data_IF_896590053286
#
_entry.id   IF_896590053286
#
_cell.length_a   1.000
_cell.length_b   1.000
_cell.length_c   1.000
_cell.angle_alpha   90.00
_cell.angle_beta   90.00
_cell.angle_gamma   90.00
#
_symmetry.space_group_name_H-M   'P 1'
#
loop_
_entity.id
_entity.type
_entity.pdbx_description
1 polymer ?
#
# COMPACT_ATOMS: atom_id res chain seq x y z
N UNK A 1 23.08 4.43 17.45
CA UNK A 1 21.39 4.92 18.24
C UNK A 1 20.46 5.58 17.33
N UNK A 2 21.17 6.94 16.87
CA UNK A 2 20.37 7.57 15.84
C UNK A 2 19.89 6.57 14.69
N UNK A 3 21.22 6.04 14.10
CA UNK A 3 21.37 5.27 12.43
C UNK A 3 20.44 4.40 13.05
N UNK A 4 20.60 3.13 14.30
CA UNK A 4 20.29 1.93 14.43
C UNK A 4 18.61 2.83 14.64
N UNK A 5 17.94 3.56 15.22
CA UNK A 5 16.55 4.15 15.10
C UNK A 5 16.16 4.44 13.55
N UNK A 6 16.55 5.00 13.11
CA UNK A 6 16.44 5.07 11.49
C UNK A 6 16.40 3.97 10.72
N UNK A 7 17.09 3.22 11.00
CA UNK A 7 17.11 1.53 10.15
C UNK A 7 16.32 0.66 10.54
N UNK A 8 15.14 1.27 11.73
CA UNK A 8 14.42 -0.03 12.17
C UNK A 8 13.00 -0.54 11.16
N UNK A 9 12.75 -1.59 11.06
CA UNK A 9 11.74 -1.71 10.47
C UNK A 9 10.88 -2.51 10.23
N UNK A 10 9.54 -2.76 10.00
CA UNK A 10 8.46 -3.10 10.46
C UNK A 10 8.20 -4.61 9.01
N UNK A 11 7.45 -5.70 9.45
CA UNK A 11 7.73 -6.98 8.49
C UNK A 11 6.22 -6.89 7.69
N UNK A 12 6.57 -6.68 7.00
CA UNK A 12 4.99 -6.85 5.95
C UNK A 12 4.92 -8.72 5.61
N UNK A 13 3.92 -9.25 6.71
CA UNK A 13 3.69 -10.43 7.19
C UNK A 13 2.70 -11.07 6.24
N UNK A 14 1.70 -10.34 5.46
CA UNK A 14 0.74 -11.10 4.54
C UNK A 14 -0.02 -9.93 3.90
N UNK A 15 -0.62 -10.16 2.43
CA UNK A 15 -1.58 -8.97 2.11
C UNK A 15 -2.43 -9.75 1.56
N UNK A 16 -3.55 -9.20 1.77
CA UNK A 16 -5.09 -9.18 0.55
C UNK A 16 -5.59 -8.12 -0.05
N UNK A 17 -5.92 -7.99 -1.15
CA UNK A 17 -6.40 -7.68 -2.18
C UNK A 17 -7.34 -7.71 -3.23
N UNK A 18 -8.14 -6.31 -4.07
CA UNK A 18 -8.89 -6.56 -5.43
C UNK A 18 -7.82 -5.12 -5.76
N UNK A 19 -7.83 -5.50 -7.24
CA UNK A 19 -7.34 -4.69 -7.90
C UNK A 19 -7.88 -4.64 -9.06
N UNK A 20 -8.02 -3.96 -9.90
CA UNK A 20 -8.34 -4.28 -11.78
C UNK A 20 -7.26 -5.05 -12.47
N UNK A 21 -5.93 -5.09 -12.20
CA UNK A 21 -4.76 -6.06 -12.10
C UNK A 21 -5.05 -7.48 -12.16
N UNK A 22 -5.86 -7.59 -11.03
CA UNK A 22 -6.35 -8.86 -10.33
C UNK A 22 -5.87 -9.03 -8.70
N UNK A 23 -5.58 -9.93 -8.31
CA UNK A 23 -5.89 -10.24 -6.86
C UNK A 23 -4.51 -10.85 -5.79
N UNK A 24 -3.34 -11.13 -7.22
CA UNK A 24 -2.56 -11.84 -6.59
C UNK A 24 -1.22 -11.20 -7.82
N UNK A 25 -0.15 -11.18 -7.53
CA UNK A 25 1.18 -11.00 -8.25
C UNK A 25 0.73 -9.34 -9.26
N UNK A 26 0.11 -8.89 -8.25
CA UNK A 26 0.16 -7.03 -8.76
C UNK A 26 1.34 -6.83 -9.84
N UNK A 27 2.51 -6.87 -8.94
CA UNK A 27 3.73 -6.49 -9.09
C UNK A 27 4.50 -7.40 -10.43
N UNK A 28 4.03 -8.63 -10.74
CA UNK A 28 4.47 -9.20 -12.00
C UNK A 28 3.39 -9.26 -13.01
N UNK A 29 1.99 -8.70 -12.76
CA UNK A 29 1.43 -8.41 -13.25
C UNK A 29 1.25 -6.80 -14.39
N UNK A 30 1.84 -6.36 -13.47
CA UNK A 30 2.13 -4.43 -14.15
C UNK A 30 3.51 -4.34 -15.08
N UNK A 31 4.30 -5.51 -14.35
CA UNK A 31 5.87 -5.50 -15.08
C UNK A 31 5.49 -6.29 -16.31
N UNK A 32 4.84 -7.14 -16.71
CA UNK A 32 4.31 -8.20 -17.65
C UNK A 32 3.08 -6.94 -18.69
N UNK A 33 3.09 -6.14 -18.56
CA UNK A 33 2.24 -5.21 -19.17
C UNK A 33 1.22 -4.88 -19.02
N UNK A 34 0.11 -5.60 -17.98
CA UNK A 34 -1.18 -5.45 -17.53
C UNK A 34 -1.01 -3.82 -17.21
N UNK A 35 -2.44 -3.65 -18.73
CA UNK A 35 -2.84 -2.17 -18.35
C UNK A 35 -4.25 -1.90 -17.97
N UNK A 36 -4.95 -2.42 -16.94
CA UNK A 36 -6.32 -2.30 -16.43
C UNK A 36 -6.81 -0.71 -16.72
N UNK A 37 -6.03 0.53 -16.76
CA UNK A 37 -6.52 1.31 -16.82
C UNK A 37 -6.93 1.98 -18.39
N UNK A 38 -8.22 2.11 -19.04
CA UNK A 38 -8.42 1.94 -20.02
C UNK A 38 -9.94 2.87 -20.61
N UNK A 39 -9.71 3.16 -21.76
CA UNK A 39 -11.08 4.50 -21.95
C UNK A 39 -12.32 3.22 -21.80
N UNK A 40 -13.68 3.98 -21.06
CA UNK A 40 -14.71 3.12 -20.39
C UNK A 40 -15.85 4.04 -20.51
N UNK A 41 -16.53 3.65 -21.05
CA UNK A 41 -18.23 4.11 -21.74
C UNK A 41 -19.04 4.22 -20.47
N UNK A 42 -19.52 5.75 -19.47
CA UNK A 42 -20.19 5.35 -18.25
C UNK A 42 -21.65 5.79 -18.35
N UNK A 43 -22.22 4.29 -18.37
CA UNK A 43 -24.13 4.64 -19.21
C UNK A 43 -24.45 5.47 -18.27
N UNK A 44 -24.70 5.19 -17.18
CA UNK A 44 -25.43 6.67 -16.56
C UNK A 44 -25.08 8.52 -16.37
N UNK A 45 -23.59 7.98 -16.99
CA UNK A 45 -22.92 9.78 -16.98
C UNK A 45 -23.19 10.29 -18.45
N UNK A 46 -23.42 9.19 -19.20
CA UNK A 46 -23.61 9.72 -20.87
C UNK A 46 -21.68 9.82 -21.19
N UNK A 47 -20.79 9.75 -20.53
CA UNK A 47 -19.26 10.00 -20.58
C UNK A 47 -18.37 8.77 -20.89
N UNK A 48 -17.22 9.24 -21.80
CA UNK A 48 -16.49 8.27 -21.55
C UNK A 48 -15.31 8.74 -20.70
N UNK A 49 -14.93 7.75 -19.29
CA UNK A 49 -13.66 8.13 -18.92
C UNK A 49 -12.15 7.27 -18.84
N UNK A 50 -11.10 7.15 -19.37
CA UNK A 50 -9.86 6.70 -19.23
C UNK A 50 -10.20 6.08 -17.23
N UNK A 51 -10.24 5.02 -17.09
CA UNK A 51 -9.92 5.04 -15.41
C UNK A 51 -10.41 3.31 -15.56
N UNK A 52 -10.30 2.97 -14.12
CA UNK A 52 -9.80 1.08 -13.58
C UNK A 52 -10.39 0.57 -12.29
N UNK A 53 -12.09 0.33 -12.70
CA UNK A 53 -12.37 -0.58 -12.38
C UNK A 53 -12.84 -2.15 -11.36
N UNK A 54 -12.61 -2.31 -10.29
CA UNK A 54 -12.85 -3.48 -9.69
C UNK A 54 -14.26 -4.19 -11.06
N UNK A 55 -13.98 -5.40 -10.61
CA UNK A 55 -14.79 -6.28 -11.24
C UNK A 55 -15.74 -6.93 -10.24
N UNK A 56 -17.40 -6.95 -10.51
CA UNK A 56 -17.90 -6.31 -11.03
C UNK A 56 -17.62 -4.64 -11.18
N UNK A 57 -17.94 -4.17 -12.09
CA UNK A 57 -17.97 -2.77 -12.11
C UNK A 57 -19.59 -2.42 -11.79
N UNK A 58 -19.46 -1.24 -10.94
CA UNK A 58 -20.92 -0.44 -10.36
C UNK A 58 -21.46 -0.01 -11.82
N UNK A 59 -22.90 -0.24 -11.91
CA UNK A 59 -23.80 -0.29 -13.11
C UNK A 59 -24.77 1.07 -12.73
N UNK A 60 -25.04 1.31 -11.69
CA UNK A 60 -25.93 2.64 -11.36
C UNK A 60 -25.65 3.24 -10.45
N UNK A 61 -23.85 3.54 -10.09
CA UNK A 61 -23.30 4.32 -9.09
C UNK A 61 -24.40 5.00 -8.00
N UNK A 62 -24.79 4.15 -7.34
CA UNK A 62 -25.95 4.41 -6.50
C UNK A 62 -24.86 4.39 -4.95
N UNK A 63 -25.35 4.81 -4.12
CA UNK A 63 -24.75 4.82 -2.41
C UNK A 63 -25.17 3.21 -2.15
N UNK A 64 -26.52 2.76 -2.45
CA UNK A 64 -26.11 1.41 -2.01
C UNK A 64 -25.61 0.66 -2.85
N UNK A 65 -25.41 0.52 -3.94
CA UNK A 65 -24.28 -0.19 -4.75
C UNK A 65 -22.75 -0.47 -4.27
N UNK A 66 -22.81 1.35 -3.91
CA UNK A 66 -21.12 0.93 -3.53
C UNK A 66 -21.10 0.64 -2.25
N UNK A 67 -22.22 0.75 -1.15
CA UNK A 67 -21.79 -0.16 0.34
C UNK A 67 -21.70 -1.76 -0.41
N UNK A 68 -22.91 -2.06 -0.89
CA UNK A 68 -22.81 -3.94 -1.58
C UNK A 68 -21.31 -3.90 -1.70
N UNK A 69 -20.53 -3.75 -2.91
CA UNK A 69 -19.53 -3.38 -3.39
C UNK A 69 -18.78 -3.68 -2.51
N UNK A 70 -18.58 -2.72 -1.74
CA UNK A 70 -17.24 -2.50 -0.57
C UNK A 70 -17.71 -3.66 0.26
N UNK A 71 -18.47 -3.98 1.08
CA UNK A 71 -19.06 -5.43 1.84
C UNK A 71 -18.66 -6.48 0.77
N UNK A 72 -18.92 -6.90 0.14
CA UNK A 72 -18.41 -7.77 -0.79
C UNK A 72 -16.81 -8.07 -1.21
N UNK A 73 -16.18 -6.38 -1.43
CA UNK A 73 -14.64 -7.05 -1.21
C UNK A 73 -14.24 -6.55 0.17
N UNK A 74 -14.68 -6.39 1.15
CA UNK A 74 -14.12 -6.56 2.39
C UNK A 74 -13.84 -8.02 2.93
N UNK A 75 -15.36 -8.86 2.59
CA UNK A 75 -15.69 -10.38 2.42
C UNK A 75 -14.52 -10.92 1.98
N UNK A 76 -13.97 -10.65 0.51
CA UNK A 76 -13.27 -11.16 0.14
C UNK A 76 -11.60 -10.83 0.44
N UNK A 77 -11.47 -9.63 0.62
CA UNK A 77 -10.09 -9.57 1.29
C UNK A 77 -9.89 -10.30 2.49
N UNK A 78 -10.86 -9.90 3.71
CA UNK A 78 -10.69 -10.39 4.52
C UNK A 78 -10.18 -12.26 4.31
N UNK A 79 -10.98 -12.98 3.77
CA UNK A 79 -11.31 -14.17 3.62
C UNK A 79 -10.26 -14.46 3.02
N UNK A 80 -9.09 -13.57 2.18
CA UNK A 80 -8.11 -13.64 1.32
C UNK A 80 -6.86 -13.85 2.94
N UNK A 81 -7.20 -12.98 4.24
CA UNK A 81 -6.24 -13.22 5.24
C UNK A 81 -6.21 -14.45 6.60
N UNK A 82 -7.51 -15.19 6.26
CA UNK A 82 -8.17 -15.75 7.41
C UNK A 82 -7.14 -16.52 7.77
N UNK A 83 -6.20 -17.61 7.09
CA UNK A 83 -5.51 -18.25 7.51
C UNK A 83 -4.80 -17.80 8.46
N UNK A 84 -3.53 -16.67 8.16
CA UNK A 84 -2.44 -15.42 8.52
C UNK A 84 -3.37 -15.09 9.78
N UNK A 85 -4.51 -14.44 9.68
CA UNK A 85 -5.02 -14.16 11.14
C UNK A 85 -5.43 -15.30 12.07
N UNK A 86 -5.78 -16.61 11.92
CA UNK A 86 -6.06 -17.34 12.83
C UNK A 86 -5.00 -18.05 13.30
N UNK A 87 -3.79 -17.88 12.28
CA UNK A 87 -2.77 -18.05 13.09
C UNK A 87 -1.96 -17.70 14.09
N UNK A 88 -2.36 -16.19 13.98
CA UNK A 88 -1.41 -15.47 14.16
C UNK A 88 -1.96 -14.33 15.64
N UNK A 89 -3.76 -13.79 15.40
CA UNK A 89 -4.28 -13.52 16.27
C UNK A 89 -4.68 -14.12 17.30
N UNK A 90 -4.58 -15.56 17.51
CA UNK A 90 -5.16 -16.60 19.12
C UNK A 90 -4.66 -16.01 20.24
N UNK A 91 -3.38 -15.03 20.06
CA UNK A 91 -2.51 -14.95 21.45
C UNK A 91 -2.59 -13.32 21.60
N UNK A 92 -2.68 -12.27 20.58
CA UNK A 92 -2.11 -11.21 20.87
C UNK A 92 -3.36 -10.15 19.90
N UNK A 93 -3.49 -9.12 20.44
CA UNK A 93 -4.77 -8.00 20.05
C UNK A 93 -4.10 -7.06 18.60
N UNK A 94 -5.07 -7.74 17.58
CA UNK A 94 -4.75 -6.57 15.94
C UNK A 94 -5.27 -5.22 16.46
N UNK A 95 -4.66 -4.45 16.03
CA UNK A 95 -4.75 -2.59 15.79
C UNK A 95 -5.71 -3.00 14.18
N UNK A 96 -6.27 -2.50 13.89
CA UNK A 96 -6.81 -2.10 12.84
C UNK A 96 -6.93 -0.72 12.15
N UNK A 97 -6.27 -0.47 10.98
CA UNK A 97 -6.67 0.63 10.78
C UNK A 97 -7.24 0.66 8.95
N UNK A 98 -7.82 1.65 9.30
CA UNK A 98 -9.04 1.26 8.32
C UNK A 98 -8.95 2.88 7.13
N UNK A 99 -8.45 3.31 6.25
CA UNK A 99 -8.35 4.46 5.02
C UNK A 99 -9.51 3.99 4.30
N UNK A 100 -10.81 5.34 3.96
CA UNK A 100 -11.31 5.09 2.81
C UNK A 100 -11.51 6.89 2.13
N UNK A 101 -11.86 6.08 1.03
CA UNK A 101 -12.52 7.80 0.17
C UNK A 101 -13.68 8.39 0.46
N UNK A 102 -13.88 7.98 2.15
CA UNK A 102 -15.37 9.08 2.58
C UNK A 102 -16.69 9.07 1.80
N UNK A 103 -16.66 8.08 0.91
CA UNK A 103 -18.09 7.81 0.36
C UNK A 103 -19.21 7.90 1.35
N UNK A 104 -18.89 6.75 2.32
CA UNK A 104 -19.69 6.23 3.39
C UNK A 104 -19.09 7.13 4.55
N UNK A 105 -19.85 7.22 5.31
CA UNK A 105 -19.40 7.33 7.03
C UNK A 105 -19.13 6.09 7.25
N UNK A 106 -17.66 6.78 8.34
CA UNK A 106 -16.71 5.55 9.39
C UNK A 106 -17.55 4.65 9.57
N UNK A 107 -18.63 5.20 10.74
CA UNK A 107 -19.36 3.97 11.37
C UNK A 107 -20.30 3.08 10.49
N UNK A 108 -20.52 3.53 9.28
CA UNK A 108 -21.38 2.36 8.42
C UNK A 108 -19.58 1.39 7.51
N UNK A 109 -18.94 2.21 7.10
CA UNK A 109 -17.60 1.32 7.02
C UNK A 109 -17.17 0.24 7.88
N UNK A 110 -17.11 1.01 8.86
CA UNK A 110 -16.86 0.28 10.52
C UNK A 110 -18.00 -1.24 10.29
N UNK A 111 -19.20 -1.08 10.05
CA UNK A 111 -20.45 -2.28 9.94
C UNK A 111 -20.30 -3.09 9.10
N UNK A 112 -19.81 -2.99 7.87
CA UNK A 112 -19.87 -3.35 6.51
C UNK A 112 -18.44 -4.48 6.99
N UNK A 113 -17.05 -3.85 7.33
CA UNK A 113 -16.31 -4.31 7.46
C UNK A 113 -16.33 -5.06 8.84
N UNK A 114 -17.30 -5.06 10.11
CA UNK A 114 -17.04 -6.29 10.89
C UNK A 114 -17.70 -7.16 10.30
N UNK A 115 -18.95 -6.84 10.01
CA UNK A 115 -19.85 -8.19 8.74
C UNK A 115 -19.07 -9.40 8.38
N UNK A 116 -17.99 -8.34 7.65
CA UNK A 116 -17.10 -9.45 7.38
C UNK A 116 -15.63 -10.16 8.07
N UNK A 117 -15.13 -9.39 9.07
CA UNK A 117 -14.64 -10.13 9.91
C UNK A 117 -15.46 -11.07 10.66
N UNK A 118 -14.11 -12.19 10.58
CA UNK A 118 -15.02 -13.63 11.45
C UNK A 118 -14.62 -13.08 12.68
N UNK A 119 -15.54 -13.67 13.87
CA UNK A 119 -15.83 -13.60 15.01
C UNK A 119 -14.66 -13.79 15.34
N UNK A 120 -13.45 -14.26 15.73
CA UNK A 120 -12.60 -14.98 16.39
C UNK A 120 -11.61 -13.96 16.45
N UNK A 121 -11.68 -13.00 16.43
CA UNK A 121 -10.63 -11.53 16.31
C UNK A 121 -10.63 -11.24 17.35
N UNK A 122 -9.68 -10.65 18.43
CA UNK A 122 -9.79 -9.90 19.55
C UNK A 122 -9.20 -8.65 18.61
N UNK A 123 -10.01 -7.93 17.77
CA UNK A 123 -9.62 -7.27 17.12
C UNK A 123 -10.17 -5.29 18.19
N UNK A 124 -8.96 -5.32 18.51
CA UNK A 124 -9.21 -3.63 18.76
C UNK A 124 -8.06 -2.61 19.51
N UNK A 125 -8.16 -1.56 19.16
CA UNK A 125 -8.90 -0.10 18.76
C UNK A 125 -8.76 -0.54 17.44
N UNK A 126 -9.48 -0.34 16.65
CA UNK A 126 -10.08 0.07 15.21
C UNK A 126 -9.93 1.49 14.64
N UNK A 127 -9.03 2.39 14.59
CA UNK A 127 -8.74 3.28 14.13
C UNK A 127 -9.20 3.91 12.58
N UNK A 128 -9.75 5.04 12.51
CA UNK A 128 -10.21 5.66 11.05
C UNK A 128 -8.92 6.67 10.39
N UNK A 129 -8.42 6.02 9.50
CA UNK A 129 -7.36 6.98 9.60
C UNK A 129 -7.49 8.05 7.69
N UNK A 130 -8.43 8.93 7.92
CA UNK A 130 -8.85 9.57 6.99
C UNK A 130 -8.16 10.84 6.55
N UNK A 131 -6.92 11.28 7.46
CA UNK A 131 -6.09 12.42 7.63
C UNK A 131 -4.63 11.74 7.47
N UNK A 132 -4.33 10.60 7.35
CA UNK A 132 -3.12 10.10 7.20
C UNK A 132 -2.52 10.90 5.50
N UNK A 133 -1.20 10.74 5.92
CA UNK A 133 -0.67 11.01 4.59
C UNK A 133 0.24 9.74 4.27
N UNK A 134 -0.73 8.68 3.30
CA UNK A 134 0.41 7.75 2.72
C UNK A 134 0.88 6.74 3.22
N UNK A 135 1.99 6.52 3.50
CA UNK A 135 3.02 5.84 4.39
C UNK A 135 3.11 6.51 5.62
N UNK A 136 3.17 7.87 6.28
CA UNK A 136 3.83 7.97 7.32
C UNK A 136 3.56 7.83 8.28
N UNK A 137 2.56 7.31 8.11
CA UNK A 137 1.92 6.57 9.97
C UNK A 137 2.27 5.27 10.52
N UNK A 138 3.16 5.00 9.02
CA UNK A 138 4.57 4.00 9.68
C UNK A 138 5.63 4.54 10.84
N UNK A 139 5.88 5.84 10.75
CA UNK A 139 6.67 5.93 11.63
C UNK A 139 6.92 6.16 12.68
N UNK A 140 5.78 6.42 13.07
CA UNK A 140 5.45 6.25 14.68
C UNK A 140 4.82 4.90 15.07
N UNK A 141 5.14 4.08 14.34
CA UNK A 141 4.74 2.41 14.83
C UNK A 141 6.39 2.00 14.61
N UNK A 142 7.06 2.66 13.92
CA UNK A 142 8.64 1.69 13.83
C UNK A 142 9.20 2.50 15.05
N UNK A 143 8.78 3.61 16.10
CA UNK A 143 9.05 3.88 17.32
C UNK A 143 7.90 3.42 18.69
N UNK A 144 7.05 2.76 18.42
CA UNK A 144 6.55 1.88 19.69
C UNK A 144 7.08 0.67 20.31
N UNK A 145 6.82 0.36 21.65
CA UNK A 145 7.12 -0.52 21.91
C UNK A 145 6.86 -1.79 21.44
N UNK A 146 7.95 -2.52 21.34
CA UNK A 146 7.77 -3.83 20.56
C UNK A 146 6.84 -5.28 21.28
N UNK A 147 6.27 -4.47 21.88
CA UNK A 147 5.17 -5.13 22.99
C UNK A 147 3.77 -6.17 22.90
N UNK A 148 4.28 -6.53 21.60
CA UNK A 148 2.88 -7.22 21.05
C UNK A 148 1.86 -6.36 20.22
N UNK A 149 2.17 -6.03 18.97
CA UNK A 149 0.85 -5.84 18.38
C UNK A 149 1.10 -5.51 16.94
N UNK A 150 0.28 -6.19 16.63
CA UNK A 150 0.05 -6.75 15.15
C UNK A 150 -0.49 -5.22 14.63
N UNK A 151 -0.60 -5.13 13.29
CA UNK A 151 -1.47 -4.08 12.47
C UNK A 151 -2.02 -4.84 11.15
N UNK A 152 -3.48 -4.43 10.94
CA UNK A 152 -4.03 -4.95 10.13
C UNK A 152 -4.59 -3.16 9.89
N UNK A 153 -3.93 -3.04 8.25
CA UNK A 153 -4.34 -1.83 7.60
C UNK A 153 -4.85 -1.81 6.50
N UNK A 154 -6.19 -1.33 6.59
CA UNK A 154 -7.37 -1.24 5.22
C UNK A 154 -7.54 -0.27 4.28
N UNK A 155 -7.19 -0.32 3.16
CA UNK A 155 -7.31 0.63 2.57
C UNK A 155 -8.25 0.63 1.12
N UNK A 156 -9.26 1.45 1.08
CA UNK A 156 -10.42 1.30 0.39
C UNK A 156 -10.83 2.57 -0.45
N UNK A 157 -10.55 2.28 -2.11
CA UNK A 157 -10.91 3.59 -3.05
C UNK A 157 -12.19 2.66 -4.10
N UNK A 158 -13.41 3.28 -3.58
CA UNK A 158 -14.05 3.19 -5.17
C UNK A 158 -14.68 4.24 -5.70
N UNK A 159 -15.65 3.67 -6.62
CA UNK A 159 -16.56 4.32 -7.41
C UNK A 159 -17.86 5.00 -6.82
N UNK A 160 -18.11 6.10 -6.38
CA UNK A 160 -19.35 6.31 -6.43
C UNK A 160 -19.87 7.45 -7.86
N UNK A 161 -18.84 8.34 -7.67
CA UNK A 161 -18.58 8.78 -8.90
C UNK A 161 -17.07 9.08 -9.77
N UNK A 162 -17.45 8.64 -10.64
CA UNK A 162 -15.94 7.77 -11.84
C UNK A 162 -15.25 8.96 -12.09
N UNK A 163 -13.84 9.15 -11.62
CA UNK A 163 -13.03 10.15 -11.88
C UNK A 163 -11.54 9.46 -12.96
N UNK A 164 -11.61 10.16 -13.58
CA UNK A 164 -10.47 10.06 -14.80
C UNK A 164 -9.01 10.10 -14.14
N UNK A 165 -8.68 9.34 -15.07
CA UNK A 165 -6.83 8.77 -14.71
C UNK A 165 -6.83 7.57 -13.13
N UNK A 166 -8.18 7.54 -12.13
CA UNK A 166 -8.09 6.62 -11.49
C UNK A 166 -8.33 5.04 -11.27
N UNK A 167 -8.50 4.61 -10.30
CA UNK A 167 -8.44 3.14 -9.89
C UNK A 167 -9.54 3.03 -8.94
N UNK A 168 -10.09 2.10 -8.76
CA UNK A 168 -10.55 1.44 -7.64
C UNK A 168 -9.72 0.11 -7.03
N UNK A 169 -9.55 -0.03 -6.34
CA UNK A 169 -9.02 -0.99 -5.11
C UNK A 169 -9.61 -1.07 -3.67
N UNK A 170 -9.56 -2.03 -3.19
CA UNK A 170 -9.88 -2.53 -1.94
C UNK A 170 -8.61 -3.48 -1.52
N UNK A 171 -7.42 -3.30 -0.34
CA UNK A 171 -6.28 -3.90 0.22
C UNK A 171 -6.24 -3.85 1.91
N UNK A 172 -5.74 -5.16 2.08
CA UNK A 172 -5.33 -5.17 3.68
C UNK A 172 -3.83 -5.96 3.84
N UNK A 173 -3.23 -5.39 4.24
CA UNK A 173 -1.77 -5.46 4.71
C UNK A 173 -1.95 -5.67 6.39
N UNK A 174 -1.06 -6.84 6.61
CA UNK A 174 -0.93 -7.45 8.12
C UNK A 174 0.60 -7.08 8.21
N UNK A 175 1.13 -6.63 9.43
CA UNK A 175 2.35 -6.01 9.79
C UNK A 175 2.51 -6.84 10.75
N UNK A 176 3.95 -6.59 11.41
CA UNK A 176 4.72 -6.90 12.87
C UNK A 176 5.86 -6.61 12.85
N UNK A 177 6.45 -6.48 14.14
CA UNK A 177 7.83 -6.26 14.51
C UNK A 177 8.70 -7.24 14.08
N UNK A 178 9.87 -7.03 13.14
CA UNK A 178 10.51 -8.11 12.78
C UNK A 178 10.88 -9.16 13.71
N UNK A 179 10.77 -9.12 15.34
CA UNK A 179 11.28 -9.43 16.18
C UNK A 179 10.26 -10.48 16.71
N UNK A 180 8.94 -10.26 16.95
CA UNK A 180 7.97 -11.07 16.58
C UNK A 180 8.35 -12.00 15.47
N UNK A 181 8.05 -11.94 14.54
CA UNK A 181 8.27 -12.85 12.92
C UNK A 181 9.53 -13.82 13.84
N UNK A 182 10.46 -13.34 14.01
CA UNK A 182 11.63 -14.23 14.55
C UNK A 182 11.30 -14.95 15.70
N UNK A 183 10.44 -14.82 16.63
CA UNK A 183 9.92 -15.51 17.68
C UNK A 183 8.65 -16.74 17.25
N UNK A 184 8.16 -16.22 16.32
CA UNK A 184 7.34 -17.05 15.55
C UNK A 184 7.61 -17.94 14.69
N UNK A 185 9.12 -17.71 14.00
CA UNK A 185 9.72 -19.32 13.50
C UNK A 185 9.10 -18.58 11.99
N UNK A 186 8.73 -17.41 11.38
CA UNK A 186 8.03 -17.49 9.75
C UNK A 186 8.95 -16.27 9.67
N UNK A 187 9.04 -16.10 8.34
CA UNK A 187 9.64 -15.32 7.09
C UNK A 187 8.36 -14.18 6.81
N UNK A 188 8.57 -13.10 6.83
CA UNK A 188 7.98 -11.96 6.01
C UNK A 188 8.27 -11.84 4.82
N UNK A 189 7.33 -11.37 4.41
CA UNK A 189 7.45 -11.09 2.63
C UNK A 189 8.37 -9.95 2.70
N UNK A 190 8.37 -9.07 3.63
CA UNK A 190 9.56 -7.63 3.01
C UNK A 190 9.78 -7.38 4.53
N UNK A 191 10.31 -6.08 4.00
CA UNK A 191 11.00 -5.63 5.67
C UNK A 191 10.62 -4.01 5.24
N UNK A 192 9.71 -3.41 5.52
CA UNK A 192 9.18 -1.91 5.34
C UNK A 192 10.11 -0.86 6.28
N UNK A 193 10.77 0.14 5.80
CA UNK A 193 11.75 1.06 6.47
C UNK A 193 11.18 2.26 6.18
N UNK A 194 11.65 3.34 7.52
CA UNK A 194 11.01 4.31 7.72
C UNK A 194 10.68 5.31 6.46
N UNK A 195 9.86 5.92 6.24
CA UNK A 195 8.78 6.52 5.53
C UNK A 195 9.63 7.46 5.83
N UNK A 196 10.16 8.48 4.33
CA UNK A 196 10.50 9.70 4.49
C UNK A 196 9.57 10.44 3.87
N UNK A 197 9.63 12.45 3.92
CA UNK A 197 8.87 12.80 3.30
C UNK A 197 9.92 14.11 2.88
N UNK A 198 9.43 13.93 1.24
CA UNK A 198 10.34 14.86 1.01
C UNK A 198 10.38 16.14 0.86
N UNK A 199 10.50 17.10 1.65
CA UNK A 199 10.34 18.00 2.45
C UNK A 199 12.23 18.71 1.81
N UNK A 200 13.35 18.40 1.70
CA UNK A 200 14.73 18.93 1.33
C UNK A 200 14.94 17.55 0.83
N UNK A 201 14.64 17.62 -0.54
CA UNK A 201 14.66 16.28 -1.49
C UNK A 201 16.08 15.47 -1.05
N UNK A 202 17.21 16.01 -1.50
CA UNK A 202 18.10 15.59 -1.11
C UNK A 202 18.80 15.09 0.00
N UNK A 203 18.30 15.97 1.14
CA UNK A 203 18.92 15.00 2.74
C UNK A 203 17.35 14.01 2.82
N UNK A 204 16.46 13.96 2.35
CA UNK A 204 15.00 13.24 2.15
C UNK A 204 15.67 11.97 1.68
N UNK A 205 16.06 11.97 0.71
CA UNK A 205 16.54 10.64 0.01
C UNK A 205 17.67 10.20 0.19
N UNK A 206 18.63 10.84 0.68
CA UNK A 206 20.04 10.28 1.58
C UNK A 206 19.66 9.70 2.79
N UNK A 207 18.65 10.37 3.48
CA UNK A 207 17.81 9.58 5.04
C UNK A 207 17.38 8.33 4.40
N UNK A 208 16.37 8.21 3.34
CA UNK A 208 15.40 7.25 2.99
C UNK A 208 16.73 5.77 2.22
N UNK A 209 17.52 6.23 1.88
CA UNK A 209 18.27 5.12 1.12
C UNK A 209 19.63 4.84 2.65
N UNK A 210 19.57 5.24 3.34
CA UNK A 210 20.94 5.13 4.61
C UNK A 210 19.82 3.93 5.73
N UNK A 211 18.60 4.63 6.18
CA UNK A 211 17.59 3.98 7.03
C UNK A 211 17.18 2.60 6.19
N UNK A 212 16.98 2.63 4.97
CA UNK A 212 16.25 1.49 4.41
C UNK A 212 17.69 0.59 3.70
N UNK A 213 19.03 0.97 4.42
CA UNK A 213 20.00 0.29 3.61
C UNK A 213 20.37 0.08 2.34
N UNK A 214 19.86 0.57 1.28
CA UNK A 214 20.62 0.77 -0.17
C UNK A 214 21.91 1.19 -0.24
N UNK A 215 22.74 0.04 -0.95
CA UNK A 215 24.09 0.62 -0.83
C UNK A 215 24.21 1.18 -2.78
N UNK A 216 25.28 1.98 -2.66
CA UNK A 216 25.32 2.43 -4.02
C UNK A 216 25.85 1.40 -5.38
N UNK A 217 26.77 0.31 -4.97
CA UNK A 217 27.01 -0.73 -5.21
C UNK A 217 25.36 -1.41 -5.89
N UNK A 218 24.48 -1.59 -5.24
CA UNK A 218 23.41 -2.75 -5.47
C UNK A 218 22.24 -1.72 -6.18
N UNK A 219 21.62 -2.76 -7.16
CA UNK A 219 20.45 -2.80 -8.00
C UNK A 219 19.39 -2.64 -7.29
N UNK A 220 18.60 -1.30 -7.44
CA UNK A 220 16.79 -1.59 -7.01
C UNK A 220 16.15 -0.74 -7.39
N UNK A 221 15.00 -1.48 -7.62
CA UNK A 221 13.51 -1.58 -8.34
C UNK A 221 12.68 0.12 -7.68
N UNK A 222 12.16 0.92 -8.44
CA UNK A 222 11.46 2.22 -7.97
C UNK A 222 9.87 2.20 -8.58
N UNK A 223 9.25 1.70 -7.62
CA UNK A 223 7.64 2.11 -8.31
C UNK A 223 7.47 3.63 -7.53
N UNK A 224 6.50 4.33 -8.56
CA UNK A 224 6.21 5.45 -8.05
C UNK A 224 4.49 5.46 -8.31
N UNK A 225 3.92 6.21 -7.95
CA UNK A 225 2.74 6.67 -7.83
C UNK A 225 2.18 7.85 -7.39
N UNK A 226 1.07 8.75 -7.68
CA UNK A 226 0.46 10.32 -7.72
C UNK A 226 1.84 11.19 -7.44
N UNK A 227 3.15 10.96 -7.80
CA UNK A 227 3.31 11.99 -7.64
C UNK A 227 4.09 12.80 -9.08
N UNK A 228 4.32 14.05 -9.11
CA UNK A 228 4.49 14.88 -10.16
C UNK A 228 5.66 14.60 -10.78
N UNK A 229 5.67 14.65 -12.01
CA UNK A 229 7.22 13.83 -13.02
C UNK A 229 8.03 15.09 -12.59
N UNK A 230 8.30 16.14 -12.25
CA UNK A 230 9.64 17.43 -12.16
C UNK A 230 10.28 16.82 -10.57
N UNK A 231 9.02 16.55 -9.95
CA UNK A 231 9.73 15.40 -8.29
C UNK A 231 10.10 14.65 -8.50
N UNK A 232 9.91 13.90 -9.56
CA UNK A 232 10.24 12.36 -9.77
C UNK A 232 11.81 12.61 -10.65
N UNK A 233 11.30 13.65 -11.72
CA UNK A 233 12.91 13.98 -12.16
C UNK A 233 14.02 14.46 -11.53
N UNK A 234 14.09 15.42 -10.53
CA UNK A 234 14.66 16.13 -9.21
C UNK A 234 15.38 14.72 -8.29
N UNK A 235 14.18 13.39 -8.38
CA UNK A 235 14.68 12.64 -7.52
C UNK A 235 16.13 11.72 -8.06
N UNK A 236 15.64 11.36 -9.16
CA UNK A 236 16.59 10.76 -9.87
C UNK A 236 17.84 11.52 -10.52
N UNK A 237 17.88 12.98 -10.75
CA UNK A 237 19.08 13.68 -10.73
C UNK A 237 19.90 13.65 -9.59
N UNK A 238 19.00 13.84 -8.28
CA UNK A 238 19.54 13.79 -6.90
C UNK A 238 20.09 12.46 -6.82
N UNK A 239 19.34 11.25 -6.94
CA UNK A 239 20.19 9.82 -6.69
C UNK A 239 21.27 9.54 -7.12
N UNK A 240 21.26 10.46 -8.68
CA UNK A 240 22.78 10.05 -9.75
C UNK A 240 23.85 10.99 -8.77
N UNK A 241 23.77 12.60 -8.39
CA UNK A 241 24.19 12.85 -8.13
C UNK A 241 25.31 12.35 -6.43
N UNK A 242 24.38 11.91 -5.69
CA UNK A 242 24.48 11.42 -4.43
C UNK A 242 25.13 9.91 -4.95
N UNK A 243 25.44 9.14 -6.32
CA UNK A 243 26.16 8.15 -6.79
C UNK A 243 25.85 7.09 -6.82
N UNK A 244 24.23 7.05 -6.30
CA UNK A 244 23.19 5.84 -6.61
C UNK A 244 23.29 5.74 -8.53
N UNK A 245 22.72 4.79 -9.09
CA UNK A 245 22.22 4.32 -9.90
C UNK A 245 21.06 3.83 -10.57
N UNK A 246 19.93 4.88 -10.58
CA UNK A 246 18.79 4.34 -11.21
C UNK A 246 19.14 3.92 -12.02
N UNK A 247 17.95 3.01 -12.10
CA UNK A 247 17.77 2.07 -13.80
C UNK A 247 16.45 2.48 -14.28
N UNK A 248 16.11 3.17 -15.30
CA UNK A 248 15.00 2.97 -16.16
C UNK A 248 14.07 1.82 -16.61
N UNK A 249 14.87 0.80 -16.44
CA UNK A 249 14.27 -0.65 -16.70
C UNK A 249 14.12 -0.67 -15.94
N UNK A 250 13.84 -0.68 -14.21
CA UNK A 250 13.52 -0.70 -12.94
C UNK A 250 12.80 0.17 -12.29
N UNK A 251 12.01 1.07 -13.15
CA UNK A 251 11.59 2.19 -12.94
C UNK A 251 10.15 1.77 -13.66
N UNK A 252 8.82 1.89 -12.55
CA UNK A 252 7.50 2.11 -12.56
C UNK A 252 6.41 2.98 -12.29
N UNK A 253 6.01 3.45 -13.54
CA UNK A 253 4.72 4.31 -13.08
C UNK A 253 3.32 3.20 -12.70
N UNK A 254 3.00 3.27 -11.48
CA UNK A 254 1.76 2.62 -11.40
C UNK A 254 0.51 3.53 -12.05
N UNK A 255 0.84 4.49 -11.95
CA UNK A 255 -0.80 5.34 -12.28
C UNK A 255 -0.95 5.12 -13.91
N UNK A 256 0.15 4.85 -14.75
CA UNK A 256 0.16 4.56 -16.41
C UNK A 256 -0.71 3.57 -16.68
N UNK A 257 -0.54 2.31 -15.83
CA UNK A 257 -1.00 0.91 -15.98
C UNK A 257 -2.18 0.73 -15.21
N UNK A 258 -2.13 1.26 -14.02
CA UNK A 258 -3.57 0.68 -13.05
C UNK A 258 -4.45 1.95 -12.85
N UNK A 259 -3.82 3.83 -13.07
CA UNK A 259 -4.53 4.81 -12.63
C UNK A 259 -4.25 4.75 -11.02
N UNK A 260 -4.50 6.17 -10.84
CA UNK A 260 -4.69 6.13 -9.45
C UNK A 260 -5.15 5.70 -8.32
N UNK A 261 -4.70 5.06 -7.39
CA UNK A 261 -5.60 4.58 -6.37
C UNK A 261 -6.19 5.74 -5.26
N UNK A 262 -5.71 6.69 -5.26
CA UNK A 262 -6.76 8.01 -3.99
C UNK A 262 -5.86 7.89 -3.47
N UNK A 263 -6.78 7.36 -2.07
CA UNK A 263 -6.58 7.31 -0.54
C UNK A 263 -6.01 6.05 -0.62
N UNK A 264 -6.09 4.84 -1.36
CA UNK A 264 -5.47 3.75 -0.97
C UNK A 264 -3.97 3.46 -1.78
N UNK A 265 -3.47 4.65 -1.81
CA UNK A 265 -2.26 5.01 -2.79
C UNK A 265 -1.03 3.50 -1.52
N UNK A 266 -0.94 3.75 -0.14
CA UNK A 266 -0.18 3.85 0.80
C UNK A 266 -0.37 1.73 0.19
N UNK A 267 -1.31 0.96 0.75
CA UNK A 267 -1.42 -0.08 0.51
C UNK A 267 -1.03 -1.07 -0.98
N UNK A 268 -1.43 -0.06 -1.67
CA UNK A 268 -1.43 -0.62 -2.79
C UNK A 268 0.15 -0.47 -3.66
N UNK A 269 1.08 0.66 -3.30
CA UNK A 269 2.22 0.87 -3.13
C UNK A 269 3.35 -0.16 -2.64
N UNK A 270 2.80 -0.36 -1.50
CA UNK A 270 3.27 -1.55 -0.25
C UNK A 270 3.34 -3.03 -1.06
N UNK A 271 1.89 -3.31 -1.25
CA UNK A 271 1.64 -4.48 -2.09
C UNK A 271 2.64 -4.98 -3.41
N UNK A 272 2.71 -4.26 -4.09
CA UNK A 272 3.60 -3.70 -5.31
C UNK A 272 4.89 -4.00 -4.95
N UNK A 273 5.76 -3.52 -4.24
CA UNK A 273 7.00 -3.53 -3.55
C UNK A 273 7.51 -4.45 -2.65
N UNK A 274 6.64 -4.74 -2.08
CA UNK A 274 6.90 -6.05 -1.29
C UNK A 274 6.77 -7.30 -1.97
N UNK A 275 5.71 -7.34 -2.87
CA UNK A 275 5.91 -8.83 -3.44
C UNK A 275 6.61 -8.81 -4.80
N UNK A 276 7.43 -7.36 -5.58
CA UNK A 276 8.56 -7.47 -6.13
C UNK A 276 9.88 -7.56 -5.41
N UNK A 277 9.90 -7.07 -3.91
CA UNK A 277 11.24 -7.60 -3.50
C UNK A 277 11.37 -8.64 -3.10
N UNK A 278 10.46 -9.42 -2.45
CA UNK A 278 10.73 -10.93 -2.53
C UNK A 278 10.95 -11.31 -3.50
N UNK A 279 10.23 -11.35 -4.97
CA UNK A 279 10.70 -11.92 -6.16
C UNK A 279 11.91 -11.89 -6.91
N UNK A 280 12.20 -10.55 -6.58
CA UNK A 280 13.73 -10.00 -7.54
C UNK A 280 14.65 -10.25 -6.45
N UNK A 281 14.92 -10.58 -4.87
CA UNK A 281 15.85 -10.35 -4.09
C UNK A 281 16.54 -9.01 -3.96
N UNK A 282 15.86 -7.98 -4.33
CA UNK A 282 16.63 -6.71 -3.84
C UNK A 282 16.04 -5.19 -3.34
N UNK A 283 16.39 -4.98 -3.38
CA UNK A 283 15.64 -3.68 -2.59
C UNK A 283 14.40 -2.70 -3.52
N UNK A 284 13.62 -2.39 -3.31
CA UNK A 284 12.31 -2.05 -3.51
C UNK A 284 12.15 -0.36 -3.08
N UNK A 285 12.40 0.54 -3.80
CA UNK A 285 12.15 1.66 -3.22
C UNK A 285 10.86 2.67 -3.67
N UNK A 286 9.57 2.91 -2.92
CA UNK A 286 8.08 3.55 -3.31
C UNK A 286 8.75 5.08 -3.43
N UNK A 287 8.35 6.04 -4.40
CA UNK A 287 7.67 6.96 -4.18
C UNK A 287 6.44 7.10 -4.35
N UNK A 288 5.50 8.10 -3.42
CA UNK A 288 4.34 8.20 -3.87
C UNK A 288 3.68 9.68 -2.89
N UNK A 289 2.77 10.04 -3.27
CA UNK A 289 2.32 11.17 -2.48
C UNK A 289 0.72 10.90 -2.11
N UNK A 290 0.46 11.31 -1.54
CA UNK A 290 -1.08 11.22 -1.02
C UNK A 290 -1.71 12.73 -0.56
N UNK A 291 -1.28 13.21 0.40
CA UNK A 291 -0.95 14.83 1.06
C UNK A 291 0.36 15.50 0.86
N UNK A 292 1.37 15.24 0.97
CA UNK A 292 2.72 15.20 0.64
C UNK A 292 3.56 13.85 -0.29
N UNK A 293 4.79 14.34 -1.11
CA UNK A 293 5.65 13.41 -1.71
C UNK A 293 6.69 12.98 -0.61
N UNK A 294 6.33 11.38 -0.29
CA UNK A 294 7.09 10.85 0.05
C UNK A 294 7.78 9.55 -0.25
N UNK A 295 9.19 8.86 0.49
CA UNK A 295 9.70 7.88 -0.18
C UNK A 295 9.55 6.69 1.19
N UNK A 296 9.74 5.51 0.27
CA UNK A 296 9.82 4.55 1.41
C UNK A 296 10.80 3.21 0.64
N UNK A 297 11.81 2.36 1.69
CA UNK A 297 12.01 1.44 1.05
C UNK A 297 11.95 0.15 1.76
N UNK A 298 11.74 -0.39 0.77
CA UNK A 298 11.01 -2.31 1.12
C UNK A 298 12.25 -3.10 0.69
N UNK A 299 12.83 -3.63 1.61
CA UNK A 299 13.94 -4.84 1.43
C UNK A 299 13.39 -6.26 1.77
N UNK A 300 13.56 -7.05 0.76
CA UNK A 300 13.60 -8.56 0.81
C UNK A 300 13.76 -8.99 2.61
N UNK A 301 12.73 -10.01 2.95
CA UNK A 301 13.00 -10.38 4.61
C UNK A 301 13.84 -11.49 4.19
#
# INVERSE_FOLDING_TARGET
MLIDQGQRAIALVATSYASPAGNNQIAQALRLGSTPLQPMYLKPQHQTLRLSQLSPPAQAYTREEYAQRLGAYFDQVMRGLESELQLYTSDMPVHVRIRHNQVLGDDEVLSLWKASATSTQAVEPVVFATEDDGLLWIDAWLDAPATSELVLSIEANLFLNPVAEHTESVSAVLLAHPDWCAAKGFDPIALIHRPVQLLEQAEALQDAFLWGRIDKANPYFTWHSQVPADCVADAVVTLRAAGYLPDSEKFHQLDASLGRPGCAVGNIALIAAGEGAKADGQAHLIMLQDASPQVCVVQPA
#
